data_IF_127523735251
#
_entry.id   IF_127523735251
#
_cell.length_a   1.000
_cell.length_b   1.000
_cell.length_c   1.000
_cell.angle_alpha   90.00
_cell.angle_beta   90.00
_cell.angle_gamma   90.00
#
_symmetry.space_group_name_H-M   'P 1'
#
loop_
_entity.id
_entity.type
_entity.pdbx_description
1 polymer ?
#
# COMPACT_ATOMS: atom_id res chain seq x y z
N UNK A 1 -22.93 38.00 -49.21
CA UNK A 1 -22.22 36.64 -49.37
C UNK A 1 -21.50 36.66 -47.97
N UNK A 2 -21.25 37.69 -46.99
CA UNK A 2 -20.84 37.83 -45.89
C UNK A 2 -21.37 36.67 -44.53
N UNK A 3 -22.73 36.88 -44.79
CA UNK A 3 -23.25 36.00 -43.73
C UNK A 3 -23.44 34.75 -43.72
N UNK A 4 -22.84 34.14 -44.64
CA UNK A 4 -22.22 32.31 -44.88
C UNK A 4 -20.83 32.27 -44.29
N UNK A 5 -20.31 33.15 -44.75
CA UNK A 5 -18.70 33.10 -43.76
C UNK A 5 -19.05 33.58 -42.50
N UNK A 6 -19.57 34.00 -41.68
CA UNK A 6 -20.32 34.53 -40.57
C UNK A 6 -20.78 33.21 -39.85
N UNK A 7 -21.50 32.84 -40.43
CA UNK A 7 -22.10 30.95 -39.71
C UNK A 7 -20.61 30.08 -39.69
N UNK A 8 -20.69 30.43 -41.01
CA UNK A 8 -19.06 29.13 -40.91
C UNK A 8 -18.12 29.26 -39.58
N UNK A 9 -17.54 30.77 -39.81
CA UNK A 9 -16.94 31.10 -38.53
C UNK A 9 -17.01 31.05 -37.00
N UNK A 10 -19.03 31.07 -37.05
CA UNK A 10 -19.14 30.61 -35.47
C UNK A 10 -19.19 29.65 -35.31
N UNK A 11 -19.57 28.60 -36.74
CA UNK A 11 -19.84 26.92 -36.31
C UNK A 11 -18.51 26.42 -36.19
N UNK A 12 -17.36 26.75 -36.73
CA UNK A 12 -16.09 26.30 -36.39
C UNK A 12 -15.82 26.92 -34.83
N UNK A 13 -15.71 28.13 -34.59
CA UNK A 13 -15.57 28.20 -33.22
C UNK A 13 -16.47 28.05 -31.95
N UNK A 14 -17.55 27.29 -32.48
CA UNK A 14 -17.96 26.58 -31.22
C UNK A 14 -17.93 25.07 -31.15
N UNK A 15 -17.33 24.69 -32.59
CA UNK A 15 -16.69 23.06 -32.70
C UNK A 15 -15.60 22.76 -31.76
N UNK A 16 -14.78 24.02 -31.98
CA UNK A 16 -13.46 24.11 -31.58
C UNK A 16 -13.53 24.09 -30.16
N UNK A 17 -14.57 25.18 -29.54
CA UNK A 17 -14.82 24.93 -28.17
C UNK A 17 -15.19 23.75 -27.52
N UNK A 18 -16.24 23.17 -28.02
CA UNK A 18 -16.92 21.71 -27.72
C UNK A 18 -15.91 20.82 -27.58
N UNK A 19 -14.65 20.77 -28.30
CA UNK A 19 -13.73 19.96 -28.52
C UNK A 19 -12.57 20.02 -27.35
N UNK A 20 -12.37 21.39 -27.23
CA UNK A 20 -11.75 21.76 -26.33
C UNK A 20 -12.33 21.62 -25.09
N UNK A 21 -13.39 21.63 -24.50
CA UNK A 21 -14.22 21.51 -23.24
C UNK A 21 -14.18 19.98 -23.08
N UNK A 22 -14.52 18.97 -23.83
CA UNK A 22 -14.65 17.96 -23.98
C UNK A 22 -12.92 16.97 -23.56
N UNK A 23 -12.07 17.65 -24.17
CA UNK A 23 -10.58 17.28 -24.12
C UNK A 23 -10.22 17.46 -22.20
N UNK A 24 -10.15 18.41 -22.03
CA UNK A 24 -10.52 19.33 -20.95
C UNK A 24 -11.17 18.06 -19.51
N UNK A 25 -12.34 17.50 -19.84
CA UNK A 25 -13.07 17.11 -19.08
C UNK A 25 -12.46 15.30 -19.09
N UNK A 26 -12.71 15.23 -20.47
CA UNK A 26 -11.05 13.50 -19.74
C UNK A 26 -9.77 13.53 -19.15
N UNK A 27 -9.29 15.07 -19.12
CA UNK A 27 -7.64 15.19 -18.70
C UNK A 27 -8.14 15.05 -17.07
N UNK A 28 -9.55 15.92 -16.89
CA UNK A 28 -9.38 16.10 -15.59
C UNK A 28 -10.09 14.74 -14.89
N UNK A 29 -10.75 13.84 -15.36
CA UNK A 29 -10.98 12.63 -15.42
C UNK A 29 -9.97 11.66 -15.05
N UNK A 30 -9.05 11.59 -16.33
CA UNK A 30 -7.88 10.62 -15.78
C UNK A 30 -6.88 11.19 -14.96
N UNK A 31 -6.79 12.35 -14.50
CA UNK A 31 -6.26 12.99 -13.40
C UNK A 31 -6.76 12.64 -12.17
N UNK A 32 -8.51 12.45 -12.23
CA UNK A 32 -9.38 12.37 -10.63
C UNK A 32 -9.27 10.62 -10.94
N UNK A 33 -8.92 9.96 -11.69
CA UNK A 33 -8.65 8.17 -11.58
C UNK A 33 -7.39 7.88 -11.16
N UNK A 34 -6.72 8.59 -12.14
CA UNK A 34 -5.11 8.68 -11.37
C UNK A 34 -4.94 8.45 -9.45
N UNK A 35 -5.62 9.84 -9.40
CA UNK A 35 -4.98 10.00 -7.70
C UNK A 35 -6.32 9.10 -7.17
N UNK A 36 -6.91 8.32 -7.70
CA UNK A 36 -7.73 7.02 -6.96
C UNK A 36 -6.93 6.08 -6.49
N UNK A 37 -6.47 5.59 -8.00
CA UNK A 37 -5.74 4.57 -8.28
C UNK A 37 -4.51 4.68 -7.40
N UNK A 38 -3.77 6.02 -7.03
CA UNK A 38 -2.42 6.25 -6.08
C UNK A 38 -3.24 5.84 -4.39
N UNK A 39 -4.05 6.22 -4.15
CA UNK A 39 -4.95 5.87 -2.82
C UNK A 39 -4.80 4.61 -2.21
N UNK A 40 -5.64 4.48 -3.59
CA UNK A 40 -5.81 2.75 -3.20
C UNK A 40 -4.67 1.79 -3.43
N UNK A 41 -3.39 2.37 -3.97
CA UNK A 41 -2.71 1.75 -4.09
C UNK A 41 -1.68 1.60 -3.07
N UNK A 42 -1.26 3.21 -2.31
CA UNK A 42 -1.14 3.14 -0.91
C UNK A 42 -1.66 2.27 0.03
N UNK A 43 -3.09 2.27 0.00
CA UNK A 43 -4.01 1.71 1.39
C UNK A 43 -3.69 0.13 1.16
N UNK A 44 -3.71 -1.01 -0.10
CA UNK A 44 -3.19 -1.87 -0.51
C UNK A 44 -1.92 -2.30 0.19
N UNK A 45 -0.83 -0.83 0.36
CA UNK A 45 0.43 -1.64 0.90
C UNK A 45 0.52 -1.86 2.40
N UNK A 46 -0.30 -0.52 2.49
CA UNK A 46 -0.60 -0.78 4.14
C UNK A 46 -1.47 -1.79 4.72
N UNK A 47 -2.32 -2.10 4.26
CA UNK A 47 -3.19 -3.60 4.38
C UNK A 47 -2.43 -4.52 4.05
N UNK A 48 -1.40 -4.97 3.17
CA UNK A 48 0.00 -5.38 2.94
C UNK A 48 1.02 -5.72 4.57
N UNK A 49 1.01 -4.81 4.92
CA UNK A 49 2.10 -4.53 6.13
C UNK A 49 1.52 -4.69 6.94
N UNK A 50 -0.28 -4.64 7.24
CA UNK A 50 -0.77 -5.15 8.55
C UNK A 50 -0.85 -7.07 8.75
N UNK A 51 -1.08 -7.39 7.30
CA UNK A 51 -1.05 -8.67 6.41
C UNK A 51 0.16 -9.30 7.43
N UNK A 52 1.31 -8.95 7.22
CA UNK A 52 2.50 -9.77 7.16
C UNK A 52 3.38 -9.31 8.67
N UNK A 53 2.23 -8.48 9.62
CA UNK A 53 2.37 -8.77 10.58
C UNK A 53 1.75 -9.32 11.47
N UNK A 54 0.33 -9.83 11.00
CA UNK A 54 -0.49 -10.50 11.64
C UNK A 54 -0.15 -12.05 11.58
N UNK A 55 0.28 -12.40 10.00
CA UNK A 55 1.01 -13.90 9.87
C UNK A 55 2.38 -14.13 10.64
N UNK A 56 2.49 -12.94 11.31
CA UNK A 56 4.42 -13.06 11.55
C UNK A 56 4.42 -14.40 13.10
N UNK A 57 3.25 -14.33 14.11
CA UNK A 57 3.29 -15.29 15.21
C UNK A 57 2.37 -16.61 14.76
N UNK A 58 1.21 -16.45 13.91
CA UNK A 58 0.42 -17.87 13.41
C UNK A 58 1.27 -18.85 13.22
N UNK A 59 1.04 -20.51 13.50
CA UNK A 59 1.60 -21.39 12.61
C UNK A 59 1.25 -21.84 11.46
N UNK A 60 2.10 -21.77 10.26
CA UNK A 60 1.90 -22.15 8.71
C UNK A 60 1.52 -23.64 9.08
N UNK A 61 0.20 -23.48 8.80
CA UNK A 61 -0.49 -25.64 8.55
C UNK A 61 -0.66 -25.30 6.67
N UNK A 62 -1.07 -26.50 6.45
CA UNK A 62 -0.71 -26.78 4.79
C UNK A 62 -1.79 -26.02 4.33
N UNK A 63 -2.75 -26.07 4.43
CA UNK A 63 -3.97 -24.90 4.35
C UNK A 63 -3.23 -23.31 3.62
N UNK A 64 -2.13 -22.96 4.42
CA UNK A 64 -1.80 -21.53 4.94
C UNK A 64 -0.52 -21.49 3.82
N UNK A 65 -0.06 -22.54 3.15
CA UNK A 65 1.07 -22.80 2.10
C UNK A 65 0.60 -21.81 0.62
N UNK A 66 -0.79 -22.21 0.34
CA UNK A 66 -1.04 -21.35 -1.07
C UNK A 66 -1.92 -20.35 -0.88
N UNK A 67 -2.08 -19.86 0.41
CA UNK A 67 -2.48 -18.08 1.40
C UNK A 67 -1.41 -17.34 1.38
N UNK A 68 0.13 -17.72 1.06
CA UNK A 68 1.26 -17.57 1.34
C UNK A 68 1.55 -17.19 0.15
N UNK A 69 1.77 -17.78 -0.99
CA UNK A 69 2.06 -17.66 -2.53
C UNK A 69 2.38 -16.27 -3.05
N UNK A 70 0.85 -15.21 -3.15
CA UNK A 70 0.40 -13.62 -2.96
C UNK A 70 -0.77 -13.62 -2.09
N UNK A 71 -0.44 -12.77 -1.15
CA UNK A 71 -1.51 -12.50 -0.54
C UNK A 71 -2.40 -11.71 -1.06
N UNK A 72 -3.58 -11.31 -0.61
CA UNK A 72 -4.80 -10.27 -1.50
C UNK A 72 -4.38 -8.96 -1.52
N UNK A 73 -3.53 -8.36 -0.60
CA UNK A 73 -3.05 -6.81 -0.64
C UNK A 73 -2.55 -6.78 -1.76
N UNK A 74 -1.94 -7.90 -1.84
CA UNK A 74 0.15 -7.25 -2.71
C UNK A 74 -0.82 -7.61 -4.37
N UNK A 75 -1.34 -8.69 -3.96
CA UNK A 75 -2.23 -8.90 -6.01
C UNK A 75 -3.10 -7.80 -6.04
N UNK A 76 -3.70 -7.24 -5.19
CA UNK A 76 -4.52 -5.90 -5.46
C UNK A 76 -3.36 -4.54 -5.91
N UNK A 77 -2.56 -4.28 -5.47
CA UNK A 77 -1.21 -3.46 -5.71
C UNK A 77 -0.66 -4.27 -7.27
N UNK A 78 -0.50 -4.99 -7.40
CA UNK A 78 0.16 -5.32 -8.53
C UNK A 78 -0.67 -5.36 -9.33
N UNK A 79 -2.53 -5.18 -9.37
CA UNK A 79 -3.44 -5.25 -10.56
C UNK A 79 -3.33 -3.30 -10.55
N UNK A 80 -3.58 -2.54 -9.85
CA UNK A 80 -3.39 -1.35 -9.56
C UNK A 80 -1.95 -0.72 -10.36
N UNK A 81 -1.22 -1.69 -10.12
CA UNK A 81 0.33 -0.98 -11.26
C UNK A 81 0.11 -1.35 -12.41
N UNK A 82 -0.26 -2.33 -12.85
CA UNK A 82 -0.18 -2.93 -14.22
C UNK A 82 -1.51 -1.61 -14.78
N UNK A 83 -2.70 -1.26 -14.47
CA UNK A 83 -3.36 -0.51 -14.62
C UNK A 83 -3.21 1.34 -14.96
N UNK A 84 -2.55 1.85 -13.91
CA UNK A 84 -2.27 3.00 -13.81
C UNK A 84 -0.96 3.54 -13.36
N UNK A 85 0.05 2.44 -12.97
CA UNK A 85 1.86 3.02 -12.63
C UNK A 85 2.57 1.83 -13.21
N UNK A 86 2.07 1.60 -14.72
CA UNK A 86 3.60 0.66 -15.23
C UNK A 86 4.57 1.01 -14.85
N UNK A 87 5.33 2.20 -14.81
CA UNK A 87 6.47 2.77 -14.38
C UNK A 87 7.22 1.98 -12.59
N UNK A 88 6.03 1.48 -12.16
CA UNK A 88 6.40 0.86 -10.69
C UNK A 88 6.71 -0.36 -10.75
N UNK A 89 6.95 -0.67 -11.87
CA UNK A 89 7.50 -2.28 -12.00
C UNK A 89 8.97 -2.53 -11.28
N UNK A 90 9.97 -1.72 -11.22
CA UNK A 90 10.72 -1.99 -10.67
C UNK A 90 11.18 -2.27 -9.04
N UNK A 91 10.22 -1.26 -8.60
CA UNK A 91 9.68 -1.35 -7.26
C UNK A 91 8.89 -2.39 -6.61
N UNK A 92 7.92 -2.77 -7.44
CA UNK A 92 7.37 -3.81 -7.24
C UNK A 92 7.70 -5.08 -6.96
N UNK A 93 8.98 -5.26 -7.84
CA UNK A 93 9.62 -6.52 -7.77
C UNK A 93 10.74 -6.43 -6.95
N UNK A 94 11.04 -5.17 -6.47
CA UNK A 94 11.79 -5.38 -5.23
C UNK A 94 11.36 -5.60 -3.95
N UNK A 95 9.74 -5.24 -3.96
CA UNK A 95 8.57 -6.09 -2.96
C UNK A 95 8.65 -6.97 -2.97
N UNK A 96 8.35 -8.10 -3.73
CA UNK A 96 8.10 -9.54 -4.17
C UNK A 96 9.72 -9.96 -3.68
N UNK A 97 10.42 -9.68 -4.44
CA UNK A 97 11.89 -10.21 -3.88
C UNK A 97 11.68 -10.24 -2.14
N UNK A 98 11.42 -9.15 -1.51
CA UNK A 98 11.76 -9.11 -0.14
C UNK A 98 10.26 -10.03 0.69
N UNK A 99 8.97 -9.94 -0.24
CA UNK A 99 7.92 -11.14 0.16
C UNK A 99 8.61 -12.21 0.20
N UNK A 100 9.05 -12.90 -0.65
CA UNK A 100 9.53 -14.15 -0.92
C UNK A 100 10.54 -14.68 0.29
N UNK A 101 11.60 -13.70 0.47
CA UNK A 101 12.54 -13.44 1.62
C UNK A 101 11.95 -14.19 2.59
N UNK A 102 11.15 -13.13 3.04
CA UNK A 102 9.99 -13.12 4.41
C UNK A 102 9.51 -14.29 4.76
N UNK A 103 8.61 -15.26 3.60
CA UNK A 103 7.96 -16.49 3.19
C UNK A 103 8.98 -16.91 3.81
N UNK A 104 10.06 -16.97 3.04
CA UNK A 104 11.07 -18.48 2.74
C UNK A 104 11.89 -18.20 4.85
N UNK A 105 12.18 -17.18 5.15
CA UNK A 105 12.21 -17.32 7.07
C UNK A 105 10.88 -17.65 7.56
N UNK A 106 9.96 -17.01 7.06
CA UNK A 106 8.57 -17.66 8.14
C UNK A 106 8.20 -19.37 8.36
N UNK A 107 8.45 -19.84 6.84
CA UNK A 107 8.78 -21.37 6.36
C UNK A 107 9.77 -21.77 7.37
N UNK A 108 11.13 -21.91 7.36
CA UNK A 108 12.27 -22.21 8.15
C UNK A 108 12.08 -21.74 9.17
N UNK A 109 11.23 -21.20 10.15
CA UNK A 109 10.85 -21.23 11.73
C UNK A 109 9.76 -21.75 11.81
N UNK A 110 8.52 -22.07 10.86
CA UNK A 110 7.46 -22.82 11.44
C UNK A 110 8.19 -24.50 11.43
N UNK A 111 9.28 -24.84 10.67
CA UNK A 111 9.82 -26.33 10.71
C UNK A 111 10.74 -26.72 11.59
N UNK A 112 11.41 -25.44 11.90
CA UNK A 112 12.17 -25.12 13.78
C UNK A 112 11.01 -25.64 15.11
N UNK A 113 9.80 -24.87 14.79
CA UNK A 113 8.76 -25.10 15.75
C UNK A 113 7.90 -26.39 15.98
N UNK A 114 7.74 -27.15 14.63
CA UNK A 114 7.37 -28.30 14.42
C UNK A 114 8.10 -29.74 14.86
N UNK A 115 9.87 -29.17 14.68
CA UNK A 115 10.40 -30.28 14.63
C UNK A 115 11.28 -30.10 16.23
N UNK A 116 10.91 -29.50 17.15
CA UNK A 116 11.67 -28.91 18.62
C UNK A 116 10.35 -28.21 19.36
N UNK A 117 9.93 -29.15 20.45
CA UNK A 117 8.98 -28.85 21.64
C UNK A 117 9.49 -27.77 22.54
N UNK A 118 10.81 -27.35 22.36
CA UNK A 118 11.55 -26.11 23.39
C UNK A 118 10.64 -24.55 22.60
N UNK A 119 10.11 -23.87 24.05
CA UNK A 119 9.81 -22.25 23.30
C UNK A 119 10.66 -21.59 22.87
N UNK A 120 10.76 -21.34 21.54
CA UNK A 120 11.43 -20.37 20.44
C UNK A 120 11.68 -19.25 20.71
N UNK A 121 12.89 -18.56 20.54
CA UNK A 121 12.98 -17.24 20.39
C UNK A 121 11.82 -16.69 19.85
N UNK A 122 11.15 -15.67 20.27
CA UNK A 122 10.11 -14.76 19.68
C UNK A 122 10.47 -14.18 18.12
N UNK A 123 9.50 -14.43 17.55
CA UNK A 123 10.37 -14.26 15.83
C UNK A 123 10.60 -12.53 15.64
N UNK A 124 9.79 -11.84 16.64
CA UNK A 124 10.17 -10.34 16.44
C UNK A 124 11.32 -10.12 17.15
N UNK A 125 12.31 -10.84 18.04
CA UNK A 125 13.37 -10.79 18.17
C UNK A 125 14.72 -11.17 17.57
N UNK A 126 14.21 -12.28 16.64
CA UNK A 126 14.76 -12.67 15.93
C UNK A 126 15.85 -11.47 14.58
N UNK A 127 16.77 -11.00 14.73
CA UNK A 127 17.77 -10.22 13.75
C UNK A 127 17.44 -10.14 12.39
N UNK A 128 17.64 -11.23 12.14
CA UNK A 128 17.41 -11.86 10.41
C UNK A 128 15.94 -11.34 10.40
N UNK A 129 14.84 -11.57 10.62
CA UNK A 129 13.70 -11.21 10.85
C UNK A 129 13.57 -9.03 11.02
N UNK A 130 13.88 -8.71 11.59
CA UNK A 130 13.82 -7.53 11.51
C UNK A 130 14.89 -6.75 10.17
N UNK A 131 15.42 -7.12 10.11
CA UNK A 131 16.42 -6.62 8.70
C UNK A 131 15.66 -7.35 7.16
N UNK A 132 14.61 -8.27 7.40
CA UNK A 132 13.98 -8.95 6.37
C UNK A 132 12.89 -7.07 6.56
N UNK A 133 11.85 -7.80 7.60
CA UNK A 133 11.32 -6.33 8.01
C UNK A 133 11.59 -4.96 7.15
N UNK A 134 13.18 -4.25 7.68
CA UNK A 134 13.11 -2.82 7.09
C UNK A 134 13.03 -2.91 5.83
N UNK A 135 13.85 -4.15 5.01
CA UNK A 135 14.02 -4.23 4.16
C UNK A 135 12.35 -4.15 3.06
N UNK A 136 11.55 -4.82 3.70
CA UNK A 136 10.12 -4.88 3.32
C UNK A 136 9.54 -3.57 2.96
N UNK A 137 9.68 -2.77 4.53
CA UNK A 137 9.27 -1.24 4.82
C UNK A 137 9.91 -0.34 3.94
N UNK A 138 10.93 -0.55 4.04
CA UNK A 138 11.71 0.70 2.59
C UNK A 138 10.92 0.17 1.66
N UNK A 139 10.70 -1.08 1.12
CA UNK A 139 10.05 -0.99 0.03
C UNK A 139 9.30 -0.54 -0.30
N UNK A 140 8.04 -0.86 0.38
CA UNK A 140 6.68 -0.33 0.70
C UNK A 140 6.89 1.47 0.65
N UNK A 141 8.07 1.84 1.49
CA UNK A 141 8.35 3.08 1.59
C UNK A 141 8.19 3.75 -0.21
N UNK A 142 9.13 3.26 -0.29
CA UNK A 142 9.32 3.64 -1.59
C UNK A 142 8.38 3.77 -2.82
N UNK A 143 7.66 2.76 -2.66
CA UNK A 143 6.40 2.11 -3.73
C UNK A 143 5.18 3.92 -3.33
N UNK A 144 5.24 3.94 -1.91
CA UNK A 144 4.05 4.88 -1.55
C UNK A 144 4.36 6.27 -1.96
N UNK A 145 6.18 6.60 -1.89
CA UNK A 145 6.40 7.87 -1.81
C UNK A 145 6.43 8.06 -3.34
N UNK A 146 6.42 7.47 -4.18
CA UNK A 146 6.55 7.07 -6.12
C UNK A 146 5.09 7.37 -6.37
N UNK A 147 3.99 6.65 -5.25
CA UNK A 147 2.37 6.86 -5.80
C UNK A 147 2.52 8.10 -5.46
N UNK A 148 2.54 8.83 -4.52
CA UNK A 148 2.42 10.37 -3.95
C UNK A 148 3.24 11.27 -5.37
N UNK A 149 4.19 11.27 -5.27
CA UNK A 149 4.79 12.05 -6.61
C UNK A 149 3.89 11.73 -7.62
N UNK A 150 3.61 10.81 -8.16
CA UNK A 150 3.02 10.99 -9.53
C UNK A 150 1.74 11.17 -9.45
N UNK A 151 0.91 12.20 -7.89
CA UNK A 151 -0.03 12.32 -8.40
C UNK A 151 0.42 13.80 -7.49
N UNK A 152 1.07 14.18 -7.46
CA UNK A 152 1.59 15.62 -6.67
C UNK A 152 0.73 15.86 -5.62
N UNK A 153 1.03 14.89 -4.87
CA UNK A 153 1.01 15.54 -3.35
C UNK A 153 2.54 15.43 -2.56
N UNK A 154 2.72 16.17 -2.28
CA UNK A 154 3.75 16.80 -1.19
C UNK A 154 3.26 16.56 0.46
N UNK A 155 2.87 15.93 0.68
CA UNK A 155 2.24 15.53 2.20
C UNK A 155 2.82 14.22 2.74
N UNK A 156 3.37 14.49 4.32
CA UNK A 156 4.47 14.22 4.88
C UNK A 156 4.50 12.29 4.78
N UNK A 157 5.78 12.23 5.24
CA UNK A 157 6.57 10.78 5.60
C UNK A 157 5.78 9.96 6.03
N UNK A 158 5.42 8.71 5.26
CA UNK A 158 4.94 7.60 5.96
C UNK A 158 5.58 7.44 7.22
N UNK A 159 5.33 7.31 8.42
CA UNK A 159 6.01 6.58 9.46
C UNK A 159 5.41 5.26 9.97
N UNK A 160 5.82 3.77 9.67
CA UNK A 160 5.42 2.74 9.35
C UNK A 160 4.46 2.42 10.28
N UNK A 161 3.73 1.34 10.33
CA UNK A 161 2.30 0.51 11.35
C UNK A 161 3.15 0.91 12.73
N UNK A 162 4.61 0.26 12.88
CA UNK A 162 5.34 -0.02 13.90
C UNK A 162 4.95 1.50 15.34
N UNK A 163 4.78 2.73 14.84
CA UNK A 163 4.89 4.33 15.24
C UNK A 163 3.34 3.99 15.64
N UNK A 164 2.45 3.57 15.27
CA UNK A 164 0.57 3.83 15.35
C UNK A 164 0.31 3.02 16.48
N UNK A 165 1.04 1.90 17.00
CA UNK A 165 1.49 0.98 17.74
C UNK A 165 1.26 1.65 19.86
N UNK A 166 1.58 2.78 19.33
CA UNK A 166 2.76 3.09 20.88
C UNK A 166 2.04 3.98 21.42
N UNK A 167 0.44 4.28 20.87
CA UNK A 167 -0.55 4.73 21.59
C UNK A 167 -2.16 3.84 22.17
N UNK A 168 -1.26 3.47 23.33
CA UNK A 168 -2.56 3.54 24.50
C UNK A 168 -1.65 2.88 25.77
N UNK A 169 -0.26 2.81 25.87
CA UNK A 169 -0.07 2.20 27.26
C UNK A 169 -0.25 3.21 28.48
N UNK A 170 -0.73 4.61 27.77
CA UNK A 170 -0.73 5.83 28.94
C UNK A 170 -1.93 6.43 29.50
N UNK A 171 -3.02 5.69 29.28
CA UNK A 171 -4.17 5.73 29.88
C UNK A 171 -3.78 5.77 31.29
N UNK A 172 -3.74 6.67 31.82
CA UNK A 172 -3.85 6.99 33.32
C UNK A 172 -5.02 6.19 34.13
N UNK A 173 -4.98 5.49 34.61
CA UNK A 173 -6.91 5.51 35.51
C UNK A 173 -6.75 6.91 36.21
N UNK A 174 -8.10 7.17 36.04
CA UNK A 174 -8.31 8.44 37.44
C UNK A 174 -8.73 7.65 38.58
N UNK A 175 -7.68 7.85 39.10
CA UNK A 175 -7.95 6.98 40.91
C UNK A 175 -9.16 8.17 41.84
N UNK A 176 -10.66 7.68 40.93
CA UNK A 176 -11.54 8.28 42.22
C UNK A 176 -11.36 8.02 43.63
N UNK A 177 -11.08 8.83 44.25
CA UNK A 177 -11.44 9.39 45.82
C UNK A 177 -12.86 8.17 46.50
N UNK A 178 -12.95 6.72 46.61
CA UNK A 178 -14.30 6.75 47.25
C UNK A 178 -14.71 7.33 48.78
N UNK A 179 -15.30 8.32 48.25
CA UNK A 179 -16.27 8.99 49.30
C UNK A 179 -17.49 8.23 49.80
N UNK A 180 -17.04 7.23 51.14
CA UNK A 180 -18.58 6.33 52.05
C UNK A 180 -19.22 7.62 52.39
N UNK A 181 -20.47 8.09 52.54
CA UNK A 181 -21.07 8.13 53.89
C UNK A 181 -22.43 7.15 54.38
#
# INVERSE_FOLDING_TARGET
MDWLIVLVALATFLGFALAWRLARLRVERAATARRKAARDLVDSMKAYGAWMDARRDEPLDDSSLDELTVPPPLRRAVTIKDEAFPQMAPAMVRLLKSHSAMIEFLWQQNILRIGHAAPGVPIHADPRYQSLRDNQDAAIDSIIAQSRQLIGEDQPVWHGTRSDFIYSSGLSLPSHPFSRR
#
